data_IF_941455855288
#
_entry.id   IF_941455855288
#
_cell.length_a   1.000
_cell.length_b   1.000
_cell.length_c   1.000
_cell.angle_alpha   90.00
_cell.angle_beta   90.00
_cell.angle_gamma   90.00
#
_symmetry.space_group_name_H-M   'P 1'
#
loop_
_entity.id
_entity.type
_entity.pdbx_description
1 polymer ?
#
# COMPACT_ATOMS: atom_id res chain seq x y z
N UNK A 1 25.17 -3.61 -15.01
CA UNK A 1 24.09 -3.86 -14.80
C UNK A 1 23.46 -2.79 -13.56
N UNK A 2 22.38 -2.22 -14.45
CA UNK A 2 22.21 -1.02 -13.58
C UNK A 2 21.28 -1.41 -12.60
N UNK A 3 21.44 -1.21 -11.05
CA UNK A 3 20.85 -1.00 -10.13
C UNK A 3 19.20 -0.48 -10.28
N UNK A 4 18.47 -0.82 -9.98
CA UNK A 4 17.36 -0.45 -10.16
C UNK A 4 17.08 0.91 -8.98
N UNK A 5 17.93 1.57 -9.60
CA UNK A 5 17.95 3.24 -8.56
C UNK A 5 16.59 3.02 -7.43
N UNK A 6 15.30 3.14 -7.55
CA UNK A 6 14.38 2.74 -6.85
C UNK A 6 14.31 1.95 -5.99
N UNK A 7 14.89 0.63 -5.59
CA UNK A 7 14.76 -0.39 -5.11
C UNK A 7 15.63 -0.48 -4.18
N UNK A 8 17.14 0.77 -4.06
CA UNK A 8 17.80 0.62 -3.20
C UNK A 8 17.52 1.63 -2.44
N UNK A 9 16.64 2.88 -2.74
CA UNK A 9 16.26 4.16 -1.95
C UNK A 9 15.11 3.36 -1.37
N UNK A 10 14.51 2.24 -1.58
CA UNK A 10 13.13 1.73 -0.94
C UNK A 10 14.02 0.90 0.14
N UNK A 11 14.74 0.61 -0.15
CA UNK A 11 15.38 -0.61 0.83
C UNK A 11 15.81 0.03 1.80
N UNK A 12 16.57 1.36 1.69
CA UNK A 12 17.85 1.87 2.66
C UNK A 12 16.30 2.66 3.72
N UNK A 13 15.17 2.70 3.35
CA UNK A 13 14.29 3.67 3.99
C UNK A 13 13.91 2.46 4.96
N UNK A 14 13.49 1.78 3.92
CA UNK A 14 12.58 0.11 5.08
C UNK A 14 13.89 -0.16 6.14
N UNK A 15 15.23 -0.40 5.91
CA UNK A 15 16.26 -0.40 7.02
C UNK A 15 16.24 0.74 7.98
N UNK A 16 16.41 1.95 7.76
CA UNK A 16 16.18 3.29 8.57
C UNK A 16 14.96 3.01 9.28
N UNK A 17 14.00 2.82 8.71
CA UNK A 17 13.02 2.51 9.83
C UNK A 17 12.76 1.36 10.81
N UNK A 18 13.36 0.11 10.37
CA UNK A 18 13.98 -0.92 11.01
C UNK A 18 14.71 -0.54 12.58
N UNK A 19 15.73 0.05 12.41
CA UNK A 19 16.75 0.53 12.67
C UNK A 19 16.21 1.41 14.26
N UNK A 20 15.14 2.20 13.62
CA UNK A 20 14.30 3.49 14.12
C UNK A 20 13.74 2.69 15.31
N UNK A 21 12.91 1.82 14.85
CA UNK A 21 11.76 1.40 15.30
C UNK A 21 11.88 0.21 16.56
N UNK A 22 13.33 0.00 16.71
CA UNK A 22 14.20 -1.28 17.51
C UNK A 22 14.70 -0.41 18.29
N UNK A 23 14.97 0.69 17.63
CA UNK A 23 15.85 1.69 18.94
C UNK A 23 14.52 2.13 20.01
N UNK A 24 13.51 2.78 19.45
CA UNK A 24 12.45 3.16 20.09
C UNK A 24 11.74 2.51 20.83
N UNK A 25 11.73 1.19 20.74
CA UNK A 25 11.45 -0.26 21.40
C UNK A 25 12.00 -0.64 22.47
N UNK A 26 13.64 -0.58 22.43
CA UNK A 26 14.72 -0.67 23.69
C UNK A 26 14.59 0.40 24.25
N UNK A 27 14.28 1.61 23.93
CA UNK A 27 14.80 3.07 24.79
C UNK A 27 13.34 3.02 26.12
N UNK A 28 12.17 2.85 25.10
CA UNK A 28 10.67 2.94 25.74
C UNK A 28 10.60 1.93 27.27
N UNK A 29 10.08 3.04 28.14
CA UNK A 29 9.45 2.34 29.37
C UNK A 29 8.22 2.17 29.15
N UNK A 30 7.36 2.69 28.53
CA UNK A 30 5.94 2.77 28.28
C UNK A 30 5.51 1.09 27.21
N UNK A 31 4.65 0.58 28.25
CA UNK A 31 4.62 -0.61 27.11
C UNK A 31 3.40 -0.18 26.39
N UNK A 32 2.58 0.33 26.09
CA UNK A 32 1.88 0.91 25.00
C UNK A 32 2.78 1.73 23.72
N UNK A 33 3.40 2.13 24.24
CA UNK A 33 4.71 3.05 22.95
C UNK A 33 5.39 1.49 22.42
N UNK A 34 5.85 0.67 23.52
CA UNK A 34 6.28 -0.52 22.83
C UNK A 34 5.50 -1.14 21.91
N UNK A 35 4.36 -1.45 22.27
CA UNK A 35 3.20 -2.11 21.12
C UNK A 35 3.01 -1.41 19.99
N UNK A 36 2.74 0.14 20.11
CA UNK A 36 2.89 0.90 19.07
C UNK A 36 4.46 0.48 17.94
N UNK A 37 5.39 0.99 18.36
CA UNK A 37 6.22 0.85 17.69
C UNK A 37 7.01 -0.66 17.14
N UNK A 38 6.20 -1.60 17.72
CA UNK A 38 6.77 -3.11 17.50
C UNK A 38 5.49 -3.46 16.41
N UNK A 39 4.45 -3.02 16.11
CA UNK A 39 3.72 -3.17 15.29
C UNK A 39 4.32 -2.33 14.24
N UNK A 40 4.85 -0.95 13.97
CA UNK A 40 5.33 -0.50 12.96
C UNK A 40 6.39 -1.12 12.65
N UNK A 41 7.36 -1.36 13.34
CA UNK A 41 8.83 -2.88 12.84
C UNK A 41 8.00 -3.94 12.32
N UNK A 42 7.25 -4.48 12.36
CA UNK A 42 6.67 -5.71 11.89
C UNK A 42 5.95 -5.82 10.80
N UNK A 43 5.30 -3.94 10.29
CA UNK A 43 5.20 -3.83 9.38
C UNK A 43 6.38 -3.24 8.08
N UNK A 44 7.02 -2.88 8.99
CA UNK A 44 8.50 -2.64 7.82
C UNK A 44 9.24 -4.20 7.61
N UNK A 45 9.40 -5.02 8.54
CA UNK A 45 9.83 -6.26 7.98
C UNK A 45 9.22 -6.96 7.51
N UNK A 46 7.71 -6.93 7.10
CA UNK A 46 7.08 -7.53 6.15
C UNK A 46 7.17 -6.81 4.61
N UNK A 47 7.14 -5.73 4.75
CA UNK A 47 7.70 -4.63 3.60
C UNK A 47 9.23 -5.16 3.03
N UNK A 48 10.13 -5.30 3.96
CA UNK A 48 11.33 -5.94 3.57
C UNK A 48 11.54 -7.11 3.39
N UNK A 49 11.36 -8.16 3.98
CA UNK A 49 10.50 -9.68 3.52
C UNK A 49 9.86 -9.51 1.84
N UNK A 50 9.23 -8.75 1.66
CA UNK A 50 8.06 -8.38 0.50
C UNK A 50 9.14 -8.20 -0.68
N UNK A 51 10.09 -6.93 -0.29
CA UNK A 51 11.27 -6.69 -1.57
C UNK A 51 12.26 -7.24 -1.72
N UNK A 52 13.02 -8.03 -0.86
CA UNK A 52 13.76 -8.95 -0.80
C UNK A 52 13.22 -10.31 -1.86
N UNK A 53 12.29 -10.53 -1.42
CA UNK A 53 11.53 -12.17 -1.99
C UNK A 53 11.54 -11.34 -3.61
N UNK A 54 11.00 -10.16 -3.82
CA UNK A 54 10.65 -9.54 -5.48
C UNK A 54 11.66 -9.78 -6.10
N UNK A 55 12.92 -8.96 -5.56
CA UNK A 55 14.02 -9.25 -6.18
C UNK A 55 14.96 -10.42 -6.41
N UNK A 56 14.34 -11.22 -5.67
CA UNK A 56 15.25 -12.31 -5.72
C UNK A 56 14.52 -13.31 -6.78
N UNK A 57 13.25 -13.13 -7.06
CA UNK A 57 12.57 -14.19 -7.77
C UNK A 57 11.54 -13.00 -8.88
N UNK A 58 12.15 -12.29 -9.97
CA UNK A 58 11.43 -11.14 -10.44
C UNK A 58 10.15 -11.62 -11.49
N UNK A 59 10.17 -12.99 -11.28
CA UNK A 59 9.44 -13.88 -12.68
C UNK A 59 8.41 -14.77 -11.83
N UNK A 60 8.50 -14.76 -10.09
CA UNK A 60 7.74 -16.02 -9.08
C UNK A 60 6.44 -15.45 -9.23
N UNK A 61 5.10 -16.18 -9.18
CA UNK A 61 3.52 -15.27 -9.06
C UNK A 61 3.55 -15.42 -7.40
N UNK A 62 3.43 -14.12 -7.03
CA UNK A 62 3.50 -13.56 -5.38
C UNK A 62 2.16 -13.92 -5.23
N UNK A 63 1.90 -15.58 -4.96
CA UNK A 63 1.22 -16.59 -4.06
C UNK A 63 1.52 -16.74 -2.43
N UNK A 64 1.16 -16.41 -1.68
CA UNK A 64 1.30 -17.08 -0.12
C UNK A 64 2.70 -16.48 0.76
N UNK A 65 2.12 -15.78 2.04
CA UNK A 65 1.27 -16.06 3.37
C UNK A 65 0.59 -14.69 4.07
N UNK A 66 -0.62 -14.79 4.29
CA UNK A 66 -0.95 -14.34 6.07
C UNK A 66 -2.49 -14.86 6.04
N UNK A 67 -2.19 -15.76 6.77
CA UNK A 67 -3.61 -16.61 7.09
C UNK A 67 -4.82 -16.41 7.24
N UNK A 68 -6.03 -16.86 7.10
CA UNK A 68 -7.69 -16.26 6.71
C UNK A 68 -7.72 -15.20 6.11
N UNK A 69 -7.54 -14.64 4.99
CA UNK A 69 -8.16 -14.69 3.53
C UNK A 69 -8.84 -14.81 2.56
N UNK A 70 -9.96 -14.94 2.17
CA UNK A 70 -10.08 -15.93 0.87
C UNK A 70 -9.21 -15.35 -0.63
N UNK A 71 -8.84 -16.57 -0.92
CA UNK A 71 -7.72 -16.67 -2.39
C UNK A 71 -8.22 -16.06 -3.32
N UNK A 72 -8.49 -14.91 -3.50
CA UNK A 72 -8.63 -14.60 -4.67
C UNK A 72 -8.82 -12.86 -4.71
N UNK A 73 -7.77 -12.30 -3.68
CA UNK A 73 -6.71 -11.15 -4.03
C UNK A 73 -6.82 -10.53 -5.58
N UNK A 74 -7.26 -9.42 -6.46
CA UNK A 74 -7.65 -9.48 -8.24
C UNK A 74 -6.35 -8.60 -7.87
N UNK A 75 -5.79 -9.30 -8.92
CA UNK A 75 -4.12 -8.31 -9.40
C UNK A 75 -4.95 -7.09 -10.46
N UNK A 76 -4.55 -5.78 -10.62
CA UNK A 76 -5.12 -4.95 -11.56
C UNK A 76 -3.61 -4.29 -12.39
N UNK A 77 -3.77 -4.11 -13.82
CA UNK A 77 -3.08 -3.89 -14.16
C UNK A 77 -3.36 -2.44 -14.21
N UNK A 78 -2.57 -1.11 -14.58
CA UNK A 78 -3.39 0.32 -14.74
C UNK A 78 -4.12 0.33 -15.73
N UNK A 79 -3.60 -0.27 -16.79
CA UNK A 79 -4.99 -0.04 -17.46
C UNK A 79 -6.26 -0.74 -17.29
N UNK A 80 -6.10 -1.89 -16.79
CA UNK A 80 -7.39 -2.67 -16.05
C UNK A 80 -8.23 -1.94 -15.14
N UNK A 81 -7.08 -1.28 -14.02
CA UNK A 81 -7.71 0.16 -13.27
C UNK A 81 -8.09 1.33 -13.62
N UNK A 82 -7.97 1.52 -14.91
CA UNK A 82 -8.13 2.86 -15.64
C UNK A 82 -10.07 2.38 -15.93
N UNK A 83 -10.67 1.68 -16.32
CA UNK A 83 -11.45 1.03 -16.32
C UNK A 83 -12.61 1.26 -15.41
N UNK A 84 -12.57 1.41 -14.02
CA UNK A 84 -12.93 1.81 -12.99
C UNK A 84 -13.18 3.49 -12.79
N UNK A 85 -13.39 3.83 -13.40
CA UNK A 85 -13.38 5.11 -13.02
C UNK A 85 -14.43 5.93 -12.55
N UNK A 86 -15.70 4.96 -12.54
CA UNK A 86 -17.20 5.34 -11.69
C UNK A 86 -18.10 6.03 -13.01
N UNK A 87 -16.93 5.73 -14.35
CA UNK A 87 -18.30 6.68 -15.27
C UNK A 87 -19.38 5.30 -15.91
N UNK A 88 -20.51 5.54 -16.68
CA UNK A 88 -21.11 4.49 -17.13
C UNK A 88 -21.80 3.50 -16.21
N UNK A 89 -21.80 3.71 -14.96
CA UNK A 89 -22.38 2.88 -13.89
C UNK A 89 -21.77 1.93 -13.75
N UNK A 90 -20.09 2.07 -13.71
CA UNK A 90 -19.23 1.36 -13.13
C UNK A 90 -18.47 1.59 -11.66
N UNK A 91 -17.86 0.57 -11.42
CA UNK A 91 -17.24 1.17 -9.60
C UNK A 91 -16.26 2.04 -9.80
N UNK A 92 -16.12 2.86 -8.91
CA UNK A 92 -14.37 3.82 -8.60
C UNK A 92 -13.69 3.22 -7.70
N UNK A 93 -12.75 2.83 -8.56
CA UNK A 93 -11.36 2.11 -7.89
C UNK A 93 -9.87 3.27 -8.01
N UNK A 94 -9.53 3.17 -6.70
CA UNK A 94 -7.88 4.14 -6.70
C UNK A 94 -6.96 2.81 -6.27
N UNK A 95 -5.64 3.18 -6.95
CA UNK A 95 -4.73 2.63 -6.50
C UNK A 95 -3.92 3.56 -5.08
N UNK A 96 -3.28 2.80 -3.84
CA UNK A 96 -2.77 3.71 -2.82
C UNK A 96 -1.19 2.75 -2.77
N UNK A 97 -0.26 2.70 -2.61
CA UNK A 97 0.97 2.02 -2.64
C UNK A 97 0.54 0.38 -2.63
N UNK A 98 -0.06 0.46 -3.93
CA UNK A 98 0.07 -0.82 -4.44
C UNK A 98 -1.36 -1.56 -4.15
N UNK A 99 -2.18 -0.92 -3.37
CA UNK A 99 -3.07 -1.47 -2.83
C UNK A 99 -4.51 -0.83 -3.55
N UNK A 100 -5.84 -1.75 -4.04
CA UNK A 100 -6.85 -1.33 -4.80
C UNK A 100 -7.91 -1.14 -3.62
N UNK A 101 -8.58 0.16 -3.88
CA UNK A 101 -9.37 0.26 -2.66
C UNK A 101 -11.09 0.79 -3.90
N UNK A 102 -11.72 0.33 -3.20
CA UNK A 102 -12.98 0.89 -3.42
C UNK A 102 -13.56 2.13 -3.21
N UNK A 103 -13.90 2.83 -4.11
CA UNK A 103 -14.30 4.14 -3.08
C UNK A 103 -16.10 4.80 -3.92
N UNK A 104 -16.57 3.86 -4.26
CA UNK A 104 -17.60 4.37 -4.99
C UNK A 104 -19.00 4.10 -4.30
N UNK A 105 -18.82 4.05 -2.80
CA UNK A 105 -19.53 4.07 -1.83
C UNK A 105 -18.97 5.62 -0.79
N UNK A 106 -17.90 5.82 -0.93
CA UNK A 106 -17.45 6.69 -0.39
C UNK A 106 -17.80 8.14 -0.72
N UNK A 107 -18.67 8.98 0.11
CA UNK A 107 -19.25 10.10 -0.73
C UNK A 107 -18.44 11.16 -0.90
N UNK A 108 -16.70 11.17 -0.64
CA UNK A 108 -15.88 12.21 -0.48
C UNK A 108 -15.74 11.72 -2.67
N UNK A 109 -15.80 10.80 -2.79
CA UNK A 109 -15.95 10.33 -3.98
C UNK A 109 -16.85 10.17 -5.39
N UNK A 110 -17.52 10.97 -4.86
CA UNK A 110 -19.01 11.79 -5.79
C UNK A 110 -18.17 11.41 -7.14
N UNK A 111 -18.97 10.90 -8.34
CA UNK A 111 -19.08 10.83 -9.67
C UNK A 111 -17.56 10.37 -9.84
N UNK A 112 -16.89 9.73 -9.23
CA UNK A 112 -15.79 8.96 -8.91
C UNK A 112 -14.58 9.80 -8.96
N UNK A 113 -14.73 11.30 -8.22
CA UNK A 113 -13.79 12.43 -8.44
C UNK A 113 -13.55 12.77 -6.70
N UNK A 114 -11.97 13.39 -6.73
CA UNK A 114 -12.21 14.07 -5.55
C UNK A 114 -11.06 15.03 -5.68
N UNK A 115 -11.45 16.22 -5.48
CA UNK A 115 -10.53 17.12 -5.40
C UNK A 115 -9.02 17.07 -6.37
N UNK A 116 -9.96 17.06 -7.82
CA UNK A 116 -9.85 17.17 -9.09
C UNK A 116 -8.39 16.06 -9.10
N UNK A 117 -8.62 14.91 -8.80
CA UNK A 117 -8.28 13.53 -8.58
C UNK A 117 -9.42 12.73 -9.36
N UNK A 118 -9.03 11.40 -10.12
CA UNK A 118 -9.75 10.80 -10.64
C UNK A 118 -9.54 9.85 -10.44
N UNK A 119 -10.71 8.58 -10.01
CA UNK A 119 -11.02 7.06 -10.00
C UNK A 119 -10.16 5.88 -11.28
N UNK A 120 -9.66 5.28 -11.15
CA UNK A 120 -9.00 4.80 -12.07
C UNK A 120 -7.40 4.49 -12.47
N UNK A 121 -6.97 5.00 -11.17
CA UNK A 121 -5.51 5.99 -11.17
C UNK A 121 -5.00 5.35 -9.79
N UNK A 122 -3.76 5.27 -10.18
CA UNK A 122 -2.72 4.94 -8.79
C UNK A 122 -2.17 6.26 -8.43
N UNK A 123 -2.68 6.89 -7.50
CA UNK A 123 -2.69 8.17 -6.36
C UNK A 123 -2.06 7.86 -5.18
N UNK A 124 -1.10 7.56 -5.18
CA UNK A 124 0.39 7.41 -4.36
C UNK A 124 0.72 8.91 -3.84
N UNK A 125 1.54 9.06 -5.17
CA UNK A 125 1.87 10.75 -4.44
C UNK A 125 1.32 11.37 -4.19
N UNK A 126 -0.57 11.74 -4.50
CA UNK A 126 -1.33 12.97 -4.22
C UNK A 126 -1.65 12.60 -2.67
N UNK A 127 -1.61 11.06 -2.38
CA UNK A 127 -2.16 10.46 -1.20
C UNK A 127 -1.28 11.10 -0.24
N UNK A 128 0.23 10.80 -0.70
CA UNK A 128 1.29 10.92 0.16
C UNK A 128 1.20 12.70 0.19
N UNK A 129 1.22 13.39 -0.89
CA UNK A 129 1.00 14.52 -0.57
C UNK A 129 -0.12 15.72 0.32
N UNK A 130 -1.01 14.93 -0.07
CA UNK A 130 -2.48 16.18 0.73
C UNK A 130 -2.79 15.15 2.84
N UNK A 131 -2.42 13.74 2.63
CA UNK A 131 -2.76 12.97 3.66
C UNK A 131 -1.75 12.95 4.39
N UNK A 132 -0.41 13.13 4.30
CA UNK A 132 0.60 12.50 4.78
C UNK A 132 1.00 11.21 4.88
N UNK A 133 0.27 10.24 4.06
CA UNK A 133 0.56 8.57 3.85
C UNK A 133 -0.68 8.31 5.06
N UNK A 134 -1.60 8.82 5.96
CA UNK A 134 -2.00 8.43 6.95
C UNK A 134 -2.42 7.23 6.69
N UNK A 135 -2.52 6.02 7.58
CA UNK A 135 -3.34 4.57 6.43
C UNK A 135 -4.52 4.72 7.46
N UNK A 136 -5.40 5.35 7.95
CA UNK A 136 -6.21 5.57 8.92
C UNK A 136 -7.39 6.14 8.16
N UNK A 137 -7.09 7.04 7.08
CA UNK A 137 -8.13 7.19 6.17
C UNK A 137 -8.53 5.96 5.13
N UNK A 138 -7.68 5.19 4.86
CA UNK A 138 -8.03 4.11 3.70
C UNK A 138 -8.56 2.80 4.70
N UNK A 139 -8.40 2.80 6.03
CA UNK A 139 -8.96 1.37 7.17
C UNK A 139 -10.23 1.34 6.71
N UNK A 140 -11.27 2.29 6.24
CA UNK A 140 -12.61 1.37 6.17
C UNK A 140 -12.74 1.40 4.37
N UNK A 141 -11.96 1.94 3.66
CA UNK A 141 -12.27 1.10 2.41
C UNK A 141 -12.30 -0.62 1.90
N UNK A 142 -13.17 -0.62 1.27
CA UNK A 142 -12.94 -1.95 0.66
C UNK A 142 -11.71 -1.94 0.19
N UNK A 143 -10.93 -2.89 0.56
CA UNK A 143 -9.78 -3.86 -0.69
C UNK A 143 -10.36 -4.66 -1.40
N UNK A 144 -9.85 -4.54 -2.93
CA UNK A 144 -10.68 -4.91 -3.62
C UNK A 144 -9.39 -5.42 -4.55
N UNK A 145 -7.93 -5.15 -4.35
CA UNK A 145 -7.61 -5.93 -5.34
C UNK A 145 -5.82 -5.06 -4.60
N UNK A 146 -4.64 -5.22 -5.91
CA UNK A 146 -3.59 -5.00 -5.80
C UNK A 146 -3.27 -4.56 -6.85
N UNK A 147 -2.14 -3.47 -7.00
CA UNK A 147 -2.14 -3.06 -8.65
C UNK A 147 -0.40 -3.79 -8.40
N UNK A 148 -0.45 -4.18 -10.07
CA UNK A 148 0.74 -4.73 -10.56
C UNK A 148 2.40 -4.15 -10.88
N UNK A 149 3.06 -4.36 -9.90
CA UNK A 149 4.57 -3.38 -10.63
C UNK A 149 4.62 -3.00 -12.36
#
# INVERSE_FOLDING_TARGET
MKANSWYDKEMSLIYHNIQYYQQMIILSTDPYQRMFYQDLLNNEVRRLNYWQWYNQYPNYPSNQEGENAPSNQREFTLEELAQYDGSGGRPAYVAVNGIVYDVSLEATWGGGTHFSLYAGRDLTGAFMGCHGGRPEILKNLPQVGVLKP
#
